data_IF_624524419602
#
_entry.id   IF_624524419602
#
_cell.length_a   1.000
_cell.length_b   1.000
_cell.length_c   1.000
_cell.angle_alpha   90.00
_cell.angle_beta   90.00
_cell.angle_gamma   90.00
#
_symmetry.space_group_name_H-M   'P 1'
#
loop_
_entity.id
_entity.type
_entity.pdbx_description
1 polymer ?
#
# COMPACT_ATOMS: atom_id res chain seq x y z
N UNK A 1 -19.51 -3.63 -17.65
CA UNK A 1 -20.79 -4.03 -17.13
C UNK A 1 -21.41 -3.16 -17.36
N UNK A 2 -22.81 -3.00 -17.73
CA UNK A 2 -23.47 -1.60 -17.98
C UNK A 2 -24.48 -1.98 -16.43
N UNK A 3 -25.08 -1.30 -15.72
CA UNK A 3 -26.19 -0.72 -14.90
C UNK A 3 -27.48 -0.46 -15.73
N UNK A 4 -28.01 -0.15 -16.59
CA UNK A 4 -28.88 0.16 -17.48
C UNK A 4 -30.26 0.53 -16.61
N UNK A 5 -30.27 0.89 -15.48
CA UNK A 5 -31.39 1.37 -14.21
C UNK A 5 -30.56 2.07 -13.56
N UNK A 6 -29.72 3.37 -13.43
CA UNK A 6 -29.37 3.61 -12.32
C UNK A 6 -30.20 4.99 -11.76
N UNK A 7 -30.54 5.06 -11.18
CA UNK A 7 -31.70 5.85 -10.60
C UNK A 7 -31.79 6.10 -9.12
N UNK A 8 -32.68 7.21 -8.65
CA UNK A 8 -32.22 7.43 -7.01
C UNK A 8 -33.01 6.12 -5.99
N UNK A 9 -33.96 5.49 -6.72
CA UNK A 9 -34.09 3.85 -6.26
C UNK A 9 -33.10 3.33 -5.82
N UNK A 10 -32.33 3.24 -6.94
CA UNK A 10 -31.04 2.13 -7.19
C UNK A 10 -30.10 2.63 -6.26
N UNK A 11 -29.97 4.04 -5.81
CA UNK A 11 -28.85 4.08 -5.02
C UNK A 11 -29.51 4.06 -3.22
N UNK A 12 -28.63 2.71 -2.88
CA UNK A 12 -29.73 2.71 -1.26
C UNK A 12 -28.06 3.23 -0.09
N UNK A 13 -28.66 3.94 1.17
CA UNK A 13 -27.79 4.22 1.72
C UNK A 13 -27.51 3.25 2.72
N UNK A 14 -26.38 2.79 3.09
CA UNK A 14 -25.41 1.61 3.80
C UNK A 14 -25.80 2.12 5.07
N UNK A 15 -25.09 2.12 6.45
CA UNK A 15 -24.88 2.58 7.53
C UNK A 15 -23.68 3.09 7.54
N UNK A 16 -23.47 4.22 8.18
CA UNK A 16 -22.04 5.32 7.83
C UNK A 16 -22.63 6.15 7.23
N UNK A 17 -23.82 6.48 6.74
CA UNK A 17 -23.89 7.30 5.42
C UNK A 17 -23.28 7.18 3.87
N UNK A 18 -23.21 5.79 3.72
CA UNK A 18 -22.41 4.88 2.52
C UNK A 18 -23.58 5.15 1.65
N UNK A 19 -23.03 5.07 0.18
CA UNK A 19 -24.40 5.10 -0.62
C UNK A 19 -23.75 3.66 -1.35
N UNK A 20 -24.49 2.70 -1.64
CA UNK A 20 -24.66 1.53 -2.51
C UNK A 20 -25.50 1.19 -3.69
N UNK A 21 -24.87 0.66 -4.74
CA UNK A 21 -26.01 0.93 -5.93
C UNK A 21 -26.24 -0.43 -5.74
N UNK A 22 -27.75 -0.45 -6.40
CA UNK A 22 -28.21 -1.83 -6.16
C UNK A 22 -29.36 -1.61 -7.46
N UNK A 23 -30.51 -2.58 -7.87
CA UNK A 23 -31.50 -2.70 -8.75
C UNK A 23 -30.56 -3.57 -9.89
N UNK A 24 -29.99 -4.27 -9.91
CA UNK A 24 -28.62 -4.68 -10.80
C UNK A 24 -29.47 -6.17 -11.70
N UNK A 25 -31.06 -5.67 -11.54
CA UNK A 25 -31.60 -6.85 -12.30
C UNK A 25 -31.71 -6.64 -13.86
N UNK A 26 -30.99 -5.18 -14.78
CA UNK A 26 -31.41 -5.06 -15.70
C UNK A 26 -29.75 -4.94 -16.37
N UNK A 27 -28.50 -5.15 -15.54
CA UNK A 27 -27.20 -5.37 -15.55
C UNK A 27 -27.04 -6.16 -17.26
N UNK A 28 -26.55 -5.51 -18.03
CA UNK A 28 -25.85 -6.25 -18.86
C UNK A 28 -24.65 -6.29 -18.85
N UNK A 29 -23.85 -6.94 -19.76
CA UNK A 29 -22.83 -7.22 -19.88
C UNK A 29 -22.62 -6.55 -21.38
N UNK A 30 -21.32 -5.55 -21.62
CA UNK A 30 -20.85 -4.88 -22.61
C UNK A 30 -20.56 -6.05 -23.70
N UNK A 31 -21.42 -5.94 -24.81
CA UNK A 31 -21.17 -7.08 -25.74
C UNK A 31 -20.39 -6.38 -26.79
N UNK A 32 -19.68 -6.69 -27.51
CA UNK A 32 -18.85 -6.44 -28.81
C UNK A 32 -20.32 -6.11 -29.56
N UNK A 33 -20.58 -4.61 -30.05
CA UNK A 33 -22.06 -4.94 -30.69
C UNK A 33 -22.05 -5.21 -32.24
N UNK A 34 -20.60 -6.04 -32.40
CA UNK A 34 -20.71 -6.70 -33.83
C UNK A 34 -21.24 -8.62 -33.70
N UNK A 35 -21.62 -8.84 -32.58
CA UNK A 35 -21.93 -10.29 -32.57
C UNK A 35 -23.40 -10.63 -32.11
N UNK A 36 -23.88 -9.47 -31.16
CA UNK A 36 -25.29 -9.59 -31.00
C UNK A 36 -26.18 -8.29 -30.93
N UNK A 37 -27.16 -7.84 -31.13
CA UNK A 37 -27.77 -6.48 -30.87
C UNK A 37 -28.30 -6.22 -29.23
N UNK A 38 -28.31 -5.28 -28.63
CA UNK A 38 -28.91 -4.85 -27.47
C UNK A 38 -29.93 -5.43 -26.81
N UNK A 39 -29.95 -6.14 -26.04
CA UNK A 39 -31.67 -6.76 -25.47
C UNK A 39 -32.52 -6.12 -25.04
N UNK A 40 -32.20 -4.32 -24.60
CA UNK A 40 -33.23 -3.78 -23.92
C UNK A 40 -33.82 -3.08 -25.32
N UNK A 41 -34.65 -2.62 -24.77
CA UNK A 41 -35.83 -2.29 -26.44
C UNK A 41 -36.78 -1.35 -26.10
N UNK A 42 -35.98 0.08 -25.19
CA UNK A 42 -36.62 1.06 -24.17
C UNK A 42 -37.85 0.66 -23.86
N UNK A 43 -38.42 1.53 -22.80
CA UNK A 43 -39.30 1.59 -21.98
C UNK A 43 -40.65 1.64 -23.17
N UNK A 44 -41.67 0.40 -22.74
CA UNK A 44 -43.17 0.36 -23.28
C UNK A 44 -44.21 0.20 -22.23
N UNK A 45 -45.35 1.31 -22.64
CA UNK A 45 -46.18 1.01 -21.91
C UNK A 45 -47.39 -0.22 -21.72
N UNK A 46 -46.68 -0.75 -22.48
CA UNK A 46 -47.74 -2.38 -22.45
C UNK A 46 -46.92 -3.33 -21.79
N UNK A 47 -45.95 -2.94 -20.59
CA UNK A 47 -45.07 -4.18 -19.81
C UNK A 47 -45.79 -3.78 -18.37
N UNK A 48 -45.88 -4.16 -17.19
CA UNK A 48 -45.25 -3.22 -16.25
C UNK A 48 -44.68 -2.33 -15.37
N UNK A 49 -44.41 -1.79 -14.94
CA UNK A 49 -43.48 -0.86 -14.42
C UNK A 49 -42.88 -1.52 -13.51
N UNK A 50 -42.61 -2.27 -13.01
CA UNK A 50 -41.85 -2.79 -11.92
C UNK A 50 -41.11 -3.70 -12.90
N UNK A 51 -41.25 -4.04 -13.76
CA UNK A 51 -40.38 -4.73 -15.06
C UNK A 51 -39.75 -4.15 -15.48
N UNK A 52 -39.33 -3.11 -15.86
CA UNK A 52 -38.78 -2.32 -16.61
C UNK A 52 -38.13 -0.94 -15.95
N UNK A 53 -36.71 -0.63 -16.42
CA UNK A 53 -35.89 0.12 -15.46
C UNK A 53 -37.08 1.58 -16.18
N UNK A 54 -35.94 3.07 -15.11
CA UNK A 54 -37.05 3.85 -14.62
C UNK A 54 -37.13 4.87 -15.95
N UNK A 55 -38.31 5.01 -16.72
CA UNK A 55 -38.07 5.96 -17.91
C UNK A 55 -37.27 7.39 -17.43
N UNK A 56 -37.49 7.88 -16.87
CA UNK A 56 -36.86 9.21 -16.05
C UNK A 56 -35.55 9.33 -15.98
N UNK A 57 -35.08 8.45 -16.09
CA UNK A 57 -33.57 7.94 -16.10
C UNK A 57 -32.75 6.94 -17.36
N UNK A 58 -34.25 7.11 -17.85
CA UNK A 58 -32.98 5.96 -19.33
C UNK A 58 -32.27 7.07 -20.85
N UNK A 59 -31.13 6.73 -21.11
CA UNK A 59 -30.62 7.32 -21.88
C UNK A 59 -31.61 7.31 -23.05
N UNK A 60 -31.48 8.78 -24.03
CA UNK A 60 -32.59 8.59 -24.82
C UNK A 60 -31.95 7.89 -26.39
N UNK A 61 -31.12 7.54 -26.68
CA UNK A 61 -29.98 6.40 -27.20
C UNK A 61 -31.00 5.19 -27.22
N UNK A 62 -31.14 4.47 -25.73
CA UNK A 62 -31.53 3.44 -25.70
C UNK A 62 -33.02 2.95 -25.64
N UNK A 63 -33.74 4.66 -25.26
CA UNK A 63 -35.13 4.65 -25.58
C UNK A 63 -35.87 4.71 -27.03
N UNK A 64 -35.08 5.39 -27.56
CA UNK A 64 -35.30 6.27 -28.77
C UNK A 64 -34.63 5.22 -30.18
N UNK A 65 -33.63 5.07 -30.17
CA UNK A 65 -32.72 4.32 -31.16
C UNK A 65 -32.30 2.92 -30.80
N UNK A 66 -32.80 1.88 -29.71
CA UNK A 66 -32.27 0.87 -29.42
C UNK A 66 -30.79 0.26 -29.64
N UNK A 67 -30.20 1.65 -29.07
CA UNK A 67 -28.41 1.67 -29.06
C UNK A 67 -28.85 1.87 -27.45
N UNK A 68 -27.46 0.92 -26.83
CA UNK A 68 -26.66 1.24 -25.60
C UNK A 68 -25.44 0.93 -25.08
N UNK A 69 -25.12 1.68 -24.71
CA UNK A 69 -23.15 2.12 -24.46
C UNK A 69 -23.42 2.09 -23.04
N UNK A 70 -22.19 1.92 -22.45
CA UNK A 70 -21.56 2.17 -21.14
C UNK A 70 -22.09 3.63 -20.50
N UNK A 71 -22.65 4.80 -21.86
CA UNK A 71 -22.65 6.16 -21.59
C UNK A 71 -23.82 6.36 -21.49
N UNK A 72 -25.06 5.68 -21.48
CA UNK A 72 -26.15 5.38 -20.72
C UNK A 72 -26.24 5.77 -19.47
N UNK A 73 -25.72 4.64 -19.09
CA UNK A 73 -25.47 5.03 -17.52
C UNK A 73 -25.10 6.38 -16.95
N UNK A 74 -23.86 6.98 -17.78
CA UNK A 74 -23.34 8.55 -17.72
C UNK A 74 -24.43 9.42 -17.86
N UNK A 75 -25.75 8.88 -18.47
CA UNK A 75 -26.79 10.19 -18.91
C UNK A 75 -27.61 9.68 -17.54
N UNK A 76 -27.48 8.68 -16.98
CA UNK A 76 -28.80 7.82 -16.03
C UNK A 76 -28.11 8.76 -14.57
N UNK A 77 -26.61 8.47 -14.16
CA UNK A 77 -26.16 9.14 -13.59
C UNK A 77 -26.26 10.77 -13.41
N UNK A 78 -25.94 11.82 -14.58
CA UNK A 78 -26.29 12.83 -15.12
C UNK A 78 -27.61 13.60 -14.04
N UNK A 79 -28.27 12.60 -14.58
CA UNK A 79 -30.02 12.65 -14.53
C UNK A 79 -30.38 12.80 -12.82
N UNK A 80 -29.56 11.31 -12.23
CA UNK A 80 -29.94 11.70 -10.65
C UNK A 80 -29.05 12.85 -10.01
N UNK A 81 -27.90 13.29 -10.79
CA UNK A 81 -27.45 14.42 -9.97
C UNK A 81 -28.50 15.76 -10.14
N UNK A 82 -28.80 15.51 -11.18
CA UNK A 82 -29.99 16.33 -11.33
C UNK A 82 -31.11 16.39 -10.70
N UNK A 83 -31.62 15.39 -10.43
CA UNK A 83 -32.86 14.91 -9.11
C UNK A 83 -32.21 15.57 -7.80
N UNK A 84 -31.03 15.26 -7.36
CA UNK A 84 -30.18 15.48 -6.25
C UNK A 84 -30.56 17.35 -5.99
N UNK A 85 -30.15 18.13 -6.91
CA UNK A 85 -30.50 19.14 -6.83
C UNK A 85 -31.26 20.08 -7.77
N UNK A 86 -32.46 19.17 -7.82
CA UNK A 86 -33.61 18.98 -8.06
C UNK A 86 -35.11 19.06 -7.21
N UNK A 87 -34.78 18.79 -5.85
CA UNK A 87 -35.87 18.55 -4.95
C UNK A 87 -36.19 17.12 -4.90
N UNK A 88 -35.13 16.36 -5.36
CA UNK A 88 -35.86 14.82 -6.08
C UNK A 88 -36.59 14.39 -6.96
N UNK A 89 -37.05 15.36 -7.68
CA UNK A 89 -37.77 14.96 -8.73
C UNK A 89 -36.56 15.32 -10.19
N UNK A 90 -37.03 14.75 -11.16
CA UNK A 90 -36.35 14.09 -12.80
C UNK A 90 -36.72 15.56 -13.56
N UNK A 91 -35.38 16.01 -14.22
CA UNK A 91 -36.52 17.13 -15.54
C UNK A 91 -36.82 16.52 -16.39
N UNK A 92 -37.18 15.14 -16.43
CA UNK A 92 -38.30 14.67 -17.80
C UNK A 92 -39.44 14.62 -17.15
N UNK A 93 -39.57 14.07 -16.23
CA UNK A 93 -40.96 13.32 -15.61
C UNK A 93 -41.97 13.32 -16.63
N UNK A 94 -41.26 12.35 -17.36
CA UNK A 94 -42.34 11.75 -18.21
C UNK A 94 -43.58 10.69 -17.87
N UNK A 95 -43.92 10.49 -16.71
CA UNK A 95 -45.29 10.15 -16.09
C UNK A 95 -44.95 8.89 -16.67
N UNK A 96 -44.25 8.18 -16.85
CA UNK A 96 -44.35 6.64 -17.80
C UNK A 96 -44.88 6.81 -19.11
N UNK A 97 -44.56 7.55 -20.16
CA UNK A 97 -45.28 7.85 -21.54
C UNK A 97 -44.07 8.13 -22.00
N UNK A 98 -43.75 6.92 -23.20
CA UNK A 98 -42.38 7.58 -23.70
C UNK A 98 -42.65 8.59 -24.84
N UNK A 99 -43.92 9.15 -25.73
CA UNK A 99 -44.42 10.00 -26.20
C UNK A 99 -43.87 11.68 -24.92
N UNK A 100 -44.36 11.72 -24.50
CA UNK A 100 -44.03 13.00 -23.09
C UNK A 100 -42.49 12.77 -22.68
N UNK A 101 -41.89 11.81 -22.99
CA UNK A 101 -40.55 11.70 -22.42
C UNK A 101 -39.71 11.97 -23.69
N UNK A 102 -40.31 11.52 -25.10
CA UNK A 102 -39.56 12.27 -26.31
C UNK A 102 -39.72 13.96 -26.21
N UNK A 103 -40.52 14.29 -25.97
CA UNK A 103 -41.00 16.02 -25.83
C UNK A 103 -39.99 16.73 -24.69
N UNK A 104 -39.47 15.53 -23.98
CA UNK A 104 -39.02 16.23 -23.12
C UNK A 104 -37.83 16.51 -23.01
N UNK A 105 -37.27 15.41 -23.42
CA UNK A 105 -35.59 15.45 -23.77
C UNK A 105 -35.37 16.84 -25.21
N UNK A 106 -36.02 17.16 -25.86
CA UNK A 106 -35.75 18.06 -26.59
C UNK A 106 -35.66 19.47 -26.00
N UNK A 107 -36.16 19.34 -24.98
CA UNK A 107 -36.62 20.50 -23.51
C UNK A 107 -35.45 20.69 -22.53
N UNK A 108 -34.88 19.24 -22.28
CA UNK A 108 -33.89 18.90 -21.10
C UNK A 108 -32.38 20.11 -21.04
N UNK A 109 -31.86 20.59 -22.39
CA UNK A 109 -31.14 21.77 -22.09
C UNK A 109 -31.72 23.24 -21.22
N UNK A 110 -32.89 23.75 -21.76
CA UNK A 110 -33.72 24.47 -21.23
C UNK A 110 -33.82 23.80 -19.53
N UNK A 111 -34.44 22.85 -19.16
CA UNK A 111 -34.70 22.32 -17.78
C UNK A 111 -33.72 22.56 -17.04
N UNK A 112 -32.22 21.76 -17.50
CA UNK A 112 -30.87 22.05 -16.86
C UNK A 112 -30.17 23.42 -16.61
N UNK A 113 -30.63 24.15 -17.03
CA UNK A 113 -30.31 25.66 -16.99
C UNK A 113 -31.01 26.44 -16.09
N UNK A 114 -32.18 25.86 -15.70
CA UNK A 114 -33.15 26.33 -14.47
C UNK A 114 -32.50 25.92 -13.22
N UNK A 115 -32.09 24.92 -13.32
CA UNK A 115 -31.18 24.11 -11.78
C UNK A 115 -29.87 24.57 -12.01
N UNK A 116 -28.96 24.73 -12.98
CA UNK A 116 -27.57 24.55 -12.96
C UNK A 116 -26.86 25.65 -12.39
N UNK A 117 -27.87 26.84 -11.74
CA UNK A 117 -27.47 27.33 -10.30
C UNK A 117 -27.40 26.82 -8.80
N UNK A 118 -28.11 25.83 -8.88
CA UNK A 118 -28.05 25.24 -7.70
C UNK A 118 -26.69 24.06 -7.33
N UNK A 119 -26.58 23.92 -8.72
CA UNK A 119 -25.49 22.98 -8.55
C UNK A 119 -23.90 23.75 -7.99
N UNK A 120 -23.04 22.78 -7.62
CA UNK A 120 -21.72 23.32 -7.21
C UNK A 120 -21.38 23.85 -8.86
N UNK A 121 -20.64 24.59 -8.78
CA UNK A 121 -20.23 25.38 -10.15
C UNK A 121 -19.39 24.61 -10.79
N UNK A 122 -18.00 23.40 -10.28
CA UNK A 122 -17.63 22.38 -10.64
C UNK A 122 -18.46 21.32 -11.45
N UNK A 123 -19.40 21.15 -11.00
CA UNK A 123 -20.28 20.19 -11.14
C UNK A 123 -20.95 20.68 -12.72
N UNK A 124 -21.48 21.80 -13.06
CA UNK A 124 -22.06 22.35 -14.23
C UNK A 124 -21.57 21.82 -15.24
N UNK A 125 -20.86 21.87 -15.98
CA UNK A 125 -20.62 21.56 -17.11
C UNK A 125 -20.29 20.05 -17.33
N UNK A 126 -19.30 19.27 -15.98
CA UNK A 126 -19.84 17.76 -16.55
C UNK A 126 -21.32 17.15 -16.65
N UNK A 127 -22.20 17.82 -15.64
CA UNK A 127 -23.03 16.97 -15.39
C UNK A 127 -23.65 17.81 -16.87
N UNK A 128 -23.86 18.57 -17.31
CA UNK A 128 -24.80 19.45 -18.92
C UNK A 128 -24.04 18.36 -19.80
N UNK A 129 -22.48 17.88 -19.89
CA UNK A 129 -22.16 17.15 -20.95
C UNK A 129 -22.65 15.49 -20.64
N UNK A 130 -22.68 14.82 -19.64
CA UNK A 130 -23.54 13.69 -19.13
C UNK A 130 -24.91 13.51 -19.29
N UNK A 131 -25.71 14.67 -19.44
CA UNK A 131 -27.00 14.40 -20.01
C UNK A 131 -27.19 14.92 -21.31
N UNK A 132 -25.94 15.01 -22.18
CA UNK A 132 -26.38 15.47 -23.76
C UNK A 132 -27.10 14.44 -24.65
N UNK A 133 -28.09 14.75 -25.07
CA UNK A 133 -28.38 13.85 -26.35
C UNK A 133 -27.49 13.13 -27.18
N UNK A 134 -26.57 14.14 -27.29
CA UNK A 134 -25.32 13.40 -28.41
C UNK A 134 -24.94 12.68 -27.27
N UNK A 135 -24.61 11.24 -27.82
CA UNK A 135 -23.43 10.50 -26.86
C UNK A 135 -22.50 10.87 -26.88
N UNK A 136 -21.77 11.22 -28.05
CA UNK A 136 -20.34 11.84 -28.08
C UNK A 136 -20.02 12.83 -27.39
N UNK A 137 -20.50 13.87 -26.74
CA UNK A 137 -20.53 14.53 -25.33
C UNK A 137 -19.80 14.27 -24.21
N UNK A 138 -20.84 12.72 -24.11
CA UNK A 138 -20.87 12.38 -22.72
C UNK A 138 -19.64 11.73 -22.00
N UNK A 139 -18.87 12.44 -21.03
CA UNK A 139 -17.79 11.61 -20.61
C UNK A 139 -17.80 10.34 -20.16
N UNK A 140 -16.32 9.44 -20.01
CA UNK A 140 -16.76 8.10 -19.69
C UNK A 140 -16.39 8.17 -17.98
N UNK A 141 -16.73 7.00 -17.74
CA UNK A 141 -16.97 7.40 -16.42
C UNK A 141 -15.56 7.39 -15.73
N UNK A 142 -14.77 6.80 -16.06
CA UNK A 142 -13.17 7.23 -15.74
C UNK A 142 -12.28 8.72 -15.91
N UNK A 143 -12.92 9.25 -16.90
CA UNK A 143 -12.82 10.23 -17.51
C UNK A 143 -13.72 11.25 -16.69
N UNK A 144 -14.53 11.38 -16.47
CA UNK A 144 -15.83 12.10 -15.17
C UNK A 144 -14.85 11.75 -13.88
N UNK A 145 -14.77 10.31 -13.58
CA UNK A 145 -14.17 10.53 -11.96
C UNK A 145 -12.65 10.98 -12.12
N UNK A 146 -11.47 11.40 -12.93
CA UNK A 146 -10.22 11.54 -12.87
C UNK A 146 -10.65 13.24 -12.96
N UNK A 147 -11.42 13.94 -13.80
CA UNK A 147 -11.85 15.27 -13.77
C UNK A 147 -12.10 15.76 -12.25
N UNK A 148 -13.11 15.22 -11.37
CA UNK A 148 -13.34 15.58 -10.01
C UNK A 148 -12.60 15.26 -9.44
N UNK A 149 -11.90 14.01 -9.39
CA UNK A 149 -10.69 13.66 -8.13
C UNK A 149 -9.06 14.94 -8.58
N UNK A 150 -9.08 15.05 -9.58
CA UNK A 150 -7.66 16.14 -9.75
C UNK A 150 -8.35 17.32 -10.16
N UNK A 151 -9.23 18.07 -10.48
CA UNK A 151 -9.54 19.02 -10.60
C UNK A 151 -10.28 20.10 -9.69
N UNK A 152 -10.51 18.89 -8.72
CA UNK A 152 -11.66 20.10 -7.77
C UNK A 152 -11.52 18.99 -6.32
N UNK A 153 -11.65 17.61 -6.27
CA UNK A 153 -11.02 17.18 -4.83
C UNK A 153 -9.81 17.74 -4.44
N UNK A 154 -8.81 17.32 -4.97
CA UNK A 154 -7.36 17.50 -5.12
C UNK A 154 -7.06 19.02 -4.49
N UNK A 155 -7.07 19.81 -5.23
CA UNK A 155 -6.50 21.37 -4.84
C UNK A 155 -7.58 21.51 -3.64
N UNK A 156 -8.94 21.50 -3.37
CA UNK A 156 -9.07 21.74 -2.29
C UNK A 156 -8.86 21.01 -1.14
N UNK A 157 -8.26 19.79 -1.16
CA UNK A 157 -7.82 18.84 0.04
C UNK A 157 -6.08 19.88 0.48
N UNK A 158 -5.71 19.89 -0.91
CA UNK A 158 -4.08 20.43 -1.18
C UNK A 158 -4.32 22.03 -0.11
N UNK A 159 -4.79 22.92 -0.51
CA UNK A 159 -5.37 24.39 -0.29
C UNK A 159 -5.76 24.23 1.51
N UNK A 160 -6.81 23.33 2.09
CA UNK A 160 -6.85 22.75 2.98
C UNK A 160 -5.85 22.76 4.28
N UNK A 161 -4.88 21.34 3.69
CA UNK A 161 -3.51 21.21 4.30
C UNK A 161 -2.70 22.42 4.17
N UNK A 162 -2.28 23.45 2.98
CA UNK A 162 -1.52 23.68 3.53
C UNK A 162 -1.92 25.04 4.18
N UNK A 163 -3.33 25.84 4.25
CA UNK A 163 -3.75 26.74 4.78
C UNK A 163 -4.04 26.87 6.48
N UNK A 164 -4.18 25.07 7.16
CA UNK A 164 -4.18 25.16 8.58
C UNK A 164 -3.59 23.76 8.64
N UNK A 165 -2.54 24.17 9.68
CA UNK A 165 -1.98 23.14 10.43
C UNK A 165 -2.74 22.05 11.41
N UNK A 166 -3.79 22.80 11.42
CA UNK A 166 -5.19 21.97 12.76
C UNK A 166 -5.96 21.09 11.73
N UNK A 167 -6.20 21.24 10.61
CA UNK A 167 -6.50 20.37 9.61
C UNK A 167 -5.56 19.16 8.39
N UNK A 168 -3.85 19.62 8.66
CA UNK A 168 -3.36 18.94 8.12
C UNK A 168 -3.51 17.03 8.39
N UNK A 169 -3.74 17.04 9.97
CA UNK A 169 -3.36 15.21 10.46
C UNK A 169 -4.92 14.63 9.84
N UNK A 170 -6.50 15.22 9.51
CA UNK A 170 -7.41 15.09 9.28
C UNK A 170 -7.51 14.94 7.13
N UNK A 171 -6.93 15.72 6.84
CA UNK A 171 -7.07 15.96 5.83
C UNK A 171 -5.77 15.15 4.71
N UNK A 172 -4.97 14.91 5.72
CA UNK A 172 -3.73 14.07 4.84
C UNK A 172 -4.04 12.41 4.33
N UNK A 173 -5.03 11.48 5.14
CA UNK A 173 -5.30 10.67 4.89
C UNK A 173 -6.14 10.54 3.91
N UNK A 174 -7.03 11.41 3.64
CA UNK A 174 -7.71 11.58 2.21
C UNK A 174 -6.55 11.73 0.71
N UNK A 175 -5.63 12.34 0.98
CA UNK A 175 -4.16 12.65 0.46
C UNK A 175 -3.72 11.23 -0.18
N UNK A 176 -3.55 10.60 1.13
CA UNK A 176 -2.80 9.25 0.74
C UNK A 176 -3.63 8.29 0.20
N UNK A 177 -4.96 8.08 0.50
CA UNK A 177 -5.67 7.10 -0.05
C UNK A 177 -5.62 7.94 -1.68
N UNK A 178 -5.83 9.28 -2.36
CA UNK A 178 -5.88 9.23 -3.61
C UNK A 178 -4.38 8.86 -4.76
N UNK A 179 -3.08 8.78 -3.79
CA UNK A 179 -2.30 8.50 -3.93
C UNK A 179 -2.09 6.78 -3.89
N UNK A 180 -2.52 6.36 -3.11
CA UNK A 180 -2.79 5.02 -2.97
C UNK A 180 -3.62 3.84 -4.26
N UNK A 181 -4.65 4.94 -4.54
CA UNK A 181 -5.65 4.42 -5.30
C UNK A 181 -5.39 4.74 -7.14
N UNK A 182 -4.48 6.06 -6.93
CA UNK A 182 -4.27 5.98 -8.23
C UNK A 182 -3.33 5.69 -9.43
N UNK A 183 -3.18 5.35 -10.72
CA UNK A 183 -3.17 4.70 -11.86
C UNK A 183 -1.44 5.51 -11.84
N UNK A 184 -0.64 4.71 -12.37
CA UNK A 184 0.93 5.65 -12.67
C UNK A 184 0.74 6.47 -13.13
N UNK A 185 0.08 6.97 -14.56
CA UNK A 185 -0.10 8.26 -15.44
C UNK A 185 -0.39 9.21 -15.02
N UNK A 186 -1.59 8.95 -13.82
CA UNK A 186 -2.22 9.78 -13.26
C UNK A 186 -1.42 10.32 -11.87
N UNK A 187 -0.91 9.34 -11.53
CA UNK A 187 0.45 9.67 -9.84
C UNK A 187 1.42 10.71 -10.30
N UNK A 188 2.09 10.72 -11.45
CA UNK A 188 3.39 11.55 -11.99
C UNK A 188 2.71 12.45 -12.38
N UNK A 189 1.37 12.75 -12.56
CA UNK A 189 1.01 13.97 -13.46
C UNK A 189 0.37 15.04 -12.54
N UNK A 190 -0.31 14.35 -11.45
CA UNK A 190 -0.70 14.87 -10.28
C UNK A 190 -0.59 15.16 -9.10
N UNK A 191 -0.14 13.55 -8.66
CA UNK A 191 0.26 13.32 -7.20
C UNK A 191 1.65 13.24 -6.65
N UNK A 192 2.49 13.45 -7.63
CA UNK A 192 4.09 13.22 -7.37
C UNK A 192 4.55 14.64 -6.71
N UNK A 193 4.15 15.67 -7.19
CA UNK A 193 4.77 16.75 -6.61
C UNK A 193 3.95 17.30 -5.44
N UNK A 194 2.91 17.11 -4.99
CA UNK A 194 1.89 17.10 -4.04
C UNK A 194 2.77 16.15 -3.04
N UNK A 195 3.24 15.03 -3.43
CA UNK A 195 3.78 13.88 -2.38
C UNK A 195 4.73 14.45 -1.48
N UNK A 196 5.53 15.06 -2.48
CA UNK A 196 7.04 15.22 -2.38
C UNK A 196 6.95 16.28 -1.41
N UNK A 197 5.99 17.39 -1.68
CA UNK A 197 5.73 18.98 -0.59
C UNK A 197 5.15 18.08 0.56
N UNK A 198 4.56 17.26 0.75
CA UNK A 198 3.87 16.84 1.85
C UNK A 198 5.55 16.41 2.97
N UNK A 199 6.08 15.16 2.18
CA UNK A 199 7.13 14.73 2.76
C UNK A 199 8.02 16.32 2.82
N UNK A 200 8.39 16.94 2.44
CA UNK A 200 9.86 17.90 2.43
C UNK A 200 9.09 19.05 3.80
N UNK A 201 7.72 19.06 3.63
CA UNK A 201 7.08 20.06 4.61
C UNK A 201 7.37 19.96 6.03
N UNK A 202 7.43 20.53 7.16
CA UNK A 202 7.77 20.93 8.37
C UNK A 202 6.45 20.25 8.73
N UNK A 203 6.48 19.26 9.25
CA UNK A 203 5.02 18.90 10.17
C UNK A 203 5.06 18.86 11.50
N UNK A 204 3.51 18.90 12.16
CA UNK A 204 3.55 18.93 13.58
C UNK A 204 3.25 17.60 13.75
N UNK A 205 3.99 17.75 14.99
CA UNK A 205 3.95 15.71 15.80
C UNK A 205 2.93 14.94 15.36
N UNK A 206 1.59 15.60 15.50
CA UNK A 206 0.47 15.00 15.00
C UNK A 206 0.27 14.51 13.89
N UNK A 207 0.84 15.00 12.96
CA UNK A 207 0.77 15.34 11.74
C UNK A 207 1.78 14.48 10.78
N UNK A 208 2.76 14.02 11.62
CA UNK A 208 3.94 12.89 11.28
C UNK A 208 3.46 11.70 11.88
N UNK A 209 2.68 11.73 12.89
CA UNK A 209 2.30 10.24 13.03
C UNK A 209 1.54 9.83 12.51
N UNK A 210 0.04 10.82 12.07
CA UNK A 210 -0.56 10.33 11.07
C UNK A 210 0.13 9.83 9.59
N UNK A 211 1.07 10.41 9.24
CA UNK A 211 1.69 10.00 7.95
C UNK A 211 2.61 9.05 8.46
N UNK A 212 3.00 8.31 9.73
CA UNK A 212 3.86 7.29 9.69
C UNK A 212 2.93 5.89 9.84
N UNK A 213 2.06 6.44 10.39
CA UNK A 213 0.69 5.42 10.60
C UNK A 213 0.43 4.59 9.08
N UNK A 214 0.22 5.75 8.10
CA UNK A 214 0.02 5.86 6.46
C UNK A 214 0.77 5.33 5.53
N UNK A 215 2.50 5.62 6.03
CA UNK A 215 3.48 5.00 5.19
C UNK A 215 2.90 3.82 3.78
N UNK A 216 2.29 2.84 4.28
CA UNK A 216 2.37 1.28 3.68
C UNK A 216 1.64 1.91 2.53
N UNK A 217 0.48 2.72 2.47
CA UNK A 217 -0.34 3.23 1.34
C UNK A 217 0.77 4.17 0.13
N UNK A 218 1.77 4.61 0.50
CA UNK A 218 2.45 5.50 -0.44
C UNK A 218 3.97 4.83 -0.81
N UNK A 219 4.27 3.96 -0.09
CA UNK A 219 5.62 3.46 0.18
C UNK A 219 6.18 3.13 -1.23
N UNK A 220 5.31 2.14 -1.86
CA UNK A 220 5.68 1.61 -2.62
C UNK A 220 5.35 2.40 -4.05
N UNK A 221 5.84 3.80 -3.76
CA UNK A 221 5.61 4.48 -4.69
C UNK A 221 7.32 5.52 -4.87
N UNK A 222 7.68 5.57 -3.50
CA UNK A 222 8.91 6.30 -3.34
C UNK A 222 10.25 5.26 -3.97
N UNK A 223 10.89 5.90 -4.13
CA UNK A 223 12.46 5.82 -4.56
C UNK A 223 13.11 5.29 -3.20
N UNK A 224 14.21 4.35 -2.88
CA UNK A 224 15.04 4.05 -2.18
C UNK A 224 15.82 5.22 -1.57
N UNK A 225 16.18 6.19 -2.06
CA UNK A 225 16.67 7.45 -1.90
C UNK A 225 15.88 8.44 -0.95
N UNK A 226 14.52 8.34 -1.48
CA UNK A 226 13.42 9.25 -0.84
C UNK A 226 12.80 8.73 0.08
N UNK A 227 12.64 7.47 0.55
CA UNK A 227 13.13 6.61 1.95
C UNK A 227 13.51 7.63 2.87
N UNK A 228 14.65 7.18 2.25
CA UNK A 228 16.10 7.33 3.04
C UNK A 228 16.17 8.89 3.69
N UNK A 229 16.04 9.87 2.97
CA UNK A 229 15.96 11.25 2.66
C UNK A 229 14.95 11.83 3.80
N UNK A 230 13.66 11.40 3.32
CA UNK A 230 12.30 11.91 4.17
C UNK A 230 11.49 10.83 4.55
N UNK A 231 11.66 9.98 4.95
CA UNK A 231 10.77 8.68 6.19
C UNK A 231 11.30 8.85 6.93
N UNK A 232 12.90 8.01 6.81
CA UNK A 232 13.44 8.15 7.82
C UNK A 232 13.51 8.64 9.30
N UNK A 233 14.16 10.36 8.44
CA UNK A 233 13.99 11.37 9.72
C UNK A 233 12.61 12.08 10.24
N UNK A 234 11.39 11.45 9.42
CA UNK A 234 10.02 11.74 10.37
C UNK A 234 9.66 10.43 11.30
N UNK A 235 10.53 9.29 11.49
CA UNK A 235 9.91 7.87 12.07
C UNK A 235 11.21 8.05 13.49
N UNK A 236 12.37 8.65 13.36
CA UNK A 236 13.32 9.36 14.29
C UNK A 236 12.31 10.57 15.19
N UNK A 237 11.83 11.67 14.27
CA UNK A 237 11.05 12.45 15.15
C UNK A 237 9.56 12.16 16.22
N UNK A 238 9.01 10.95 15.22
CA UNK A 238 7.85 10.06 16.00
C UNK A 238 7.95 9.51 17.42
N UNK A 239 9.13 8.89 17.51
CA UNK A 239 10.10 8.13 18.09
C UNK A 239 10.72 8.94 19.79
N UNK A 240 10.84 10.63 19.37
CA UNK A 240 11.21 11.57 20.57
C UNK A 240 10.52 11.42 22.35
N UNK A 241 11.49 11.22 22.60
CA UNK A 241 10.92 11.15 24.15
C UNK A 241 9.54 12.16 24.69
N UNK A 242 9.69 13.09 24.02
CA UNK A 242 7.91 14.00 24.03
C UNK A 242 7.05 13.37 24.12
N UNK A 243 7.04 12.25 22.92
CA UNK A 243 5.43 11.50 22.54
C UNK A 243 4.91 10.49 24.02
N UNK A 244 6.17 9.77 24.77
CA UNK A 244 5.82 8.59 25.51
C UNK A 244 5.16 7.46 25.59
N UNK A 245 4.67 7.58 23.89
CA UNK A 245 3.75 6.21 23.93
C UNK A 245 4.22 5.13 23.34
N UNK A 246 4.16 4.51 24.49
CA UNK A 246 5.39 3.07 23.91
C UNK A 246 4.57 2.03 22.82
N UNK A 247 3.47 2.35 22.25
CA UNK A 247 2.78 1.87 20.84
C UNK A 247 3.22 2.29 20.10
N UNK A 248 3.38 3.90 20.09
CA UNK A 248 3.97 4.75 18.80
C UNK A 248 5.42 4.19 18.67
N UNK A 249 6.07 4.34 19.44
CA UNK A 249 7.62 3.79 19.63
C UNK A 249 7.42 2.45 19.04
N UNK A 250 6.81 1.32 19.37
CA UNK A 250 6.90 0.14 19.21
C UNK A 250 6.54 0.34 17.15
N UNK A 251 5.09 0.90 17.04
CA UNK A 251 4.85 1.03 15.77
C UNK A 251 6.31 1.85 14.71
N UNK A 252 7.03 2.69 15.34
CA UNK A 252 7.91 3.24 14.49
C UNK A 252 9.50 2.18 14.68
N UNK A 253 9.53 1.45 15.25
CA UNK A 253 10.51 0.43 15.39
C UNK A 253 9.94 -0.47 14.25
N UNK A 254 8.97 -0.60 14.20
CA UNK A 254 8.44 -1.77 13.48
C UNK A 254 8.77 -1.74 12.04
N UNK A 255 8.22 -0.16 11.92
CA UNK A 255 8.13 0.34 10.48
C UNK A 255 10.06 0.61 10.01
N UNK A 256 10.71 0.83 10.83
CA UNK A 256 11.88 0.66 10.53
C UNK A 256 12.73 -0.53 10.09
N UNK A 257 12.06 -1.90 10.78
CA UNK A 257 12.35 -2.74 10.69
C UNK A 257 12.38 -3.42 9.47
N UNK A 258 10.73 -2.97 8.78
CA UNK A 258 10.00 -2.93 7.22
C UNK A 258 10.82 -2.43 6.43
N UNK A 259 11.64 -1.16 6.62
CA UNK A 259 11.96 -0.37 5.82
C UNK A 259 13.34 -1.08 5.52
N UNK A 260 14.43 -1.51 6.38
CA UNK A 260 15.87 -1.74 6.59
C UNK A 260 15.95 -2.49 4.68
N UNK A 261 15.19 -3.45 4.07
CA UNK A 261 15.79 -4.40 3.21
C UNK A 261 15.91 -3.12 2.04
N UNK A 262 15.07 -1.97 1.93
CA UNK A 262 14.99 -1.30 0.65
C UNK A 262 15.99 -0.23 0.74
N UNK A 263 16.76 0.27 1.87
CA UNK A 263 17.66 1.18 2.50
C UNK A 263 19.08 0.61 1.69
N UNK A 264 19.92 1.23 1.75
CA UNK A 264 21.14 0.90 0.87
C UNK A 264 21.92 2.09 1.48
N UNK A 265 22.31 3.24 1.78
CA UNK A 265 23.39 3.99 2.08
C UNK A 265 24.04 3.45 3.62
N UNK A 266 25.12 3.50 3.34
CA UNK A 266 25.78 3.16 4.68
C UNK A 266 25.81 4.13 5.80
N UNK A 267 25.45 5.47 5.53
CA UNK A 267 25.29 6.61 6.53
C UNK A 267 23.69 6.67 6.98
N UNK A 268 23.03 6.12 6.55
CA UNK A 268 22.00 5.79 6.60
C UNK A 268 21.90 4.58 7.98
N UNK A 269 22.53 3.62 7.73
CA UNK A 269 23.11 2.46 8.61
C UNK A 269 23.04 3.42 10.00
N UNK A 270 24.52 3.83 10.11
CA UNK A 270 25.05 4.75 11.33
C UNK A 270 24.40 5.37 11.73
N UNK A 271 23.05 6.37 10.98
CA UNK A 271 22.42 6.79 12.10
C UNK A 271 21.54 5.91 12.75
N UNK A 272 20.84 4.96 11.99
CA UNK A 272 19.80 3.89 12.68
C UNK A 272 20.80 3.73 14.05
N UNK A 273 22.18 2.76 13.41
CA UNK A 273 23.04 2.47 15.03
C UNK A 273 22.91 3.47 16.14
N UNK A 274 23.38 4.87 15.66
CA UNK A 274 23.06 5.84 16.67
C UNK A 274 22.15 6.01 17.30
N UNK A 275 20.71 5.61 16.97
CA UNK A 275 19.32 5.77 17.36
C UNK A 275 19.09 4.65 18.03
N UNK A 276 19.58 3.76 17.64
CA UNK A 276 19.15 2.36 18.83
C UNK A 276 20.05 2.53 19.78
N UNK A 277 21.26 2.86 19.97
CA UNK A 277 22.18 2.85 21.16
C UNK A 277 22.04 3.61 22.10
N UNK A 278 21.13 4.63 21.77
CA UNK A 278 19.96 5.76 22.46
C UNK A 278 18.80 5.17 22.94
N UNK A 279 18.36 4.17 22.28
CA UNK A 279 17.26 3.70 22.70
C UNK A 279 17.39 2.68 23.81
N UNK A 280 16.31 3.20 25.06
CA UNK A 280 16.21 1.52 26.14
C UNK A 280 15.03 1.41 26.71
N UNK A 281 14.54 0.14 26.55
CA UNK A 281 13.39 -0.25 26.59
C UNK A 281 13.36 -1.50 27.42
N UNK A 282 12.07 -1.28 28.46
CA UNK A 282 11.83 -2.74 29.62
C UNK A 282 10.78 -3.54 28.80
N UNK A 283 10.40 -2.90 27.10
CA UNK A 283 9.02 -3.97 26.68
C UNK A 283 9.52 -4.97 26.07
N UNK A 284 8.96 -6.21 26.09
CA UNK A 284 9.23 -6.80 25.45
C UNK A 284 9.21 -7.30 23.69
N UNK A 285 8.49 -6.69 23.20
CA UNK A 285 7.99 -6.34 21.72
C UNK A 285 8.82 -5.67 21.11
N UNK A 286 9.01 -4.28 22.00
CA UNK A 286 9.92 -3.15 21.42
C UNK A 286 10.85 -3.83 21.72
N UNK A 287 12.19 -4.60 22.67
CA UNK A 287 13.41 -5.42 22.56
C UNK A 287 13.37 -6.26 21.35
N UNK A 288 12.54 -7.11 20.95
CA UNK A 288 12.24 -8.06 19.84
C UNK A 288 12.54 -7.39 18.95
N UNK A 289 12.12 -6.08 18.37
CA UNK A 289 12.00 -5.01 17.33
C UNK A 289 13.25 -4.81 17.18
N UNK A 290 13.87 -4.69 18.41
CA UNK A 290 15.43 -3.80 18.42
C UNK A 290 16.32 -4.72 18.32
N UNK A 291 16.28 -6.16 18.52
CA UNK A 291 17.18 -7.54 18.26
C UNK A 291 17.28 -7.36 16.89
N UNK A 292 15.60 -7.86 16.20
CA UNK A 292 15.65 -7.73 14.77
C UNK A 292 16.10 -6.78 13.79
N UNK A 293 16.08 -5.31 14.36
CA UNK A 293 16.62 -4.50 13.45
C UNK A 293 18.12 -5.11 13.31
N UNK A 294 18.72 -5.13 14.39
CA UNK A 294 20.18 -5.67 15.33
C UNK A 294 20.83 -6.64 14.33
N UNK A 295 20.04 -7.75 13.93
CA UNK A 295 19.96 -8.81 13.31
C UNK A 295 20.67 -8.52 11.68
N UNK A 296 19.33 -7.54 11.36
CA UNK A 296 19.09 -7.21 10.19
C UNK A 296 20.73 -6.47 9.45
N UNK A 297 20.87 -5.62 10.30
CA UNK A 297 22.01 -4.53 9.71
C UNK A 297 23.25 -5.26 10.08
N UNK A 298 23.54 -6.23 10.68
CA UNK A 298 24.83 -7.29 10.86
C UNK A 298 24.78 -8.07 10.04
N UNK A 299 23.70 -8.19 9.36
CA UNK A 299 23.78 -9.67 8.16
C UNK A 299 23.87 -9.37 6.65
N UNK A 300 23.61 -7.93 6.93
CA UNK A 300 24.03 -7.39 5.27
C UNK A 300 24.94 -6.25 4.80
N UNK A 301 26.03 -6.69 4.35
CA UNK A 301 27.37 -5.78 4.08
C UNK A 301 27.30 -4.67 3.87
N UNK A 302 25.89 -4.60 2.98
CA UNK A 302 26.09 -3.43 2.09
C UNK A 302 25.71 -2.26 3.04
N UNK A 303 25.44 -2.59 4.71
CA UNK A 303 25.51 -1.42 5.73
C UNK A 303 26.82 -0.68 6.46
N UNK A 304 28.05 -1.92 5.82
CA UNK A 304 29.28 -1.30 6.23
C UNK A 304 29.48 -1.25 7.65
N UNK A 305 28.80 -2.33 8.64
CA UNK A 305 28.70 -1.89 10.08
C UNK A 305 30.03 -3.07 10.49
N UNK A 306 31.08 -1.96 11.25
CA UNK A 306 33.06 -2.28 11.63
C UNK A 306 32.73 -2.73 12.79
N UNK A 307 33.43 -3.36 13.47
CA UNK A 307 33.66 -3.72 15.04
C UNK A 307 33.21 -2.60 15.76
N UNK A 308 34.32 -1.92 15.11
CA UNK A 308 34.81 -0.89 17.03
C UNK A 308 33.16 -0.06 16.95
N UNK A 309 32.40 -0.32 15.86
CA UNK A 309 30.64 0.16 15.71
C UNK A 309 29.57 -1.03 16.79
N UNK A 310 30.14 -1.92 16.55
CA UNK A 310 29.15 -3.11 17.10
C UNK A 310 29.63 -3.02 18.43
N UNK A 311 31.19 -2.94 18.98
CA UNK A 311 31.35 -3.24 20.24
C UNK A 311 31.69 -2.12 20.96
N UNK A 312 30.97 -0.77 19.95
CA UNK A 312 31.01 0.15 21.22
C UNK A 312 29.44 0.63 21.51
N UNK A 313 28.43 0.74 20.27
CA UNK A 313 27.64 1.66 20.32
C UNK A 313 26.25 0.37 20.53
N UNK A 314 25.99 -0.78 19.80
CA UNK A 314 24.97 -2.11 19.63
C UNK A 314 25.58 -2.84 20.67
N UNK A 315 26.25 -3.38 21.06
CA UNK A 315 26.37 -4.62 22.15
C UNK A 315 26.30 -3.89 23.44
N UNK A 316 26.71 -2.71 24.08
CA UNK A 316 26.63 -2.42 25.15
C UNK A 316 24.79 -2.24 25.88
N UNK A 317 23.81 -1.38 24.83
CA UNK A 317 22.51 -1.79 25.18
C UNK A 317 21.73 -2.98 25.60
N UNK A 318 22.83 -3.66 24.96
CA UNK A 318 22.10 -5.03 24.95
C UNK A 318 22.84 -6.30 25.92
N UNK A 319 23.60 -6.19 25.96
CA UNK A 319 23.95 -6.31 27.50
C UNK A 319 23.44 -6.02 28.87
N UNK A 320 23.32 -5.03 28.93
CA UNK A 320 22.81 -3.89 29.98
C UNK A 320 21.60 -4.75 29.99
N UNK A 321 20.57 -5.16 29.06
CA UNK A 321 19.13 -5.96 28.56
C UNK A 321 18.74 -7.54 29.75
N UNK A 322 20.60 -7.76 29.20
CA UNK A 322 20.41 -9.10 29.94
C UNK A 322 20.37 -9.33 31.29
N UNK A 323 20.75 -7.69 31.83
CA UNK A 323 20.66 -7.87 33.34
C UNK A 323 18.73 -7.40 34.07
N UNK A 324 18.18 -7.40 32.77
CA UNK A 324 16.65 -6.68 33.30
C UNK A 324 15.98 -8.15 34.51
N UNK A 325 15.22 -7.75 35.34
CA UNK A 325 14.96 -8.79 35.86
C UNK A 325 13.52 -9.06 35.53
N UNK A 326 13.16 -8.72 34.33
CA UNK A 326 11.43 -8.39 33.63
C UNK A 326 11.81 -8.94 32.18
N UNK A 327 12.91 -9.71 32.14
CA UNK A 327 13.05 -10.32 30.88
C UNK A 327 12.64 -12.42 30.70
N UNK A 328 11.32 -12.23 30.15
CA UNK A 328 11.37 -13.50 29.41
C UNK A 328 12.23 -14.32 29.32
N UNK A 329 11.65 -15.42 29.29
CA UNK A 329 12.78 -17.27 28.83
C UNK A 329 12.84 -16.63 27.17
N UNK A 330 11.72 -16.35 26.24
CA UNK A 330 11.91 -16.41 24.80
C UNK A 330 12.44 -14.70 24.67
N UNK A 331 12.71 -14.01 25.11
CA UNK A 331 13.20 -12.54 24.69
C UNK A 331 14.55 -12.89 25.03
N UNK A 332 14.99 -13.41 26.71
CA UNK A 332 16.37 -14.03 26.71
C UNK A 332 16.94 -14.63 25.50
N UNK A 333 16.37 -15.31 25.00
CA UNK A 333 16.37 -16.68 24.03
C UNK A 333 17.36 -15.70 22.72
N UNK A 334 15.97 -14.91 22.18
CA UNK A 334 16.50 -13.60 21.00
C UNK A 334 17.42 -13.05 21.37
N UNK A 335 17.42 -12.60 22.19
CA UNK A 335 18.90 -11.55 22.81
C UNK A 335 19.96 -12.27 22.57
N UNK A 336 20.55 -13.75 23.33
CA UNK A 336 21.35 -14.45 23.51
C UNK A 336 22.03 -15.01 21.84
N UNK A 337 20.86 -15.05 21.14
CA UNK A 337 21.25 -15.30 19.71
C UNK A 337 21.95 -14.08 19.00
N UNK A 338 21.07 -13.04 19.29
CA UNK A 338 22.00 -11.77 18.25
C UNK A 338 23.39 -11.71 19.42
N UNK A 339 23.80 -11.38 20.64
CA UNK A 339 24.47 -11.20 20.87
C UNK A 339 25.93 -11.95 20.65
N UNK A 340 25.38 -13.31 20.61
CA UNK A 340 27.01 -14.74 19.89
C UNK A 340 26.77 -14.27 18.27
N UNK A 341 25.71 -14.29 17.65
CA UNK A 341 26.06 -13.50 16.38
C UNK A 341 26.96 -11.96 16.09
N UNK A 342 26.67 -11.07 16.90
CA UNK A 342 27.40 -10.30 17.42
C UNK A 342 29.19 -10.36 17.56
N UNK A 343 29.06 -10.94 18.77
CA UNK A 343 30.76 -11.66 18.70
C UNK A 343 31.35 -12.22 17.76
N UNK A 344 30.23 -13.09 17.22
CA UNK A 344 30.99 -13.84 15.88
C UNK A 344 31.50 -13.01 14.30
N UNK A 345 30.94 -11.98 14.54
CA UNK A 345 30.63 -11.21 13.33
C UNK A 345 32.08 -9.79 13.78
N UNK A 346 32.39 -9.77 15.35
CA UNK A 346 33.34 -9.00 15.52
C UNK A 346 34.51 -9.98 15.14
N UNK A 347 34.32 -11.33 15.79
CA UNK A 347 35.34 -12.23 15.72
C UNK A 347 36.17 -12.72 13.93
N UNK A 348 35.09 -12.62 13.48
CA UNK A 348 35.53 -12.70 11.42
C UNK A 348 36.08 -11.25 11.34
N UNK A 349 35.96 -10.36 11.34
CA UNK A 349 36.20 -9.00 10.98
C UNK A 349 37.60 -8.85 11.55
N UNK A 350 37.51 -8.96 13.06
CA UNK A 350 39.40 -8.66 13.55
C UNK A 350 40.28 -9.75 12.94
N UNK A 351 39.74 -11.20 13.11
CA UNK A 351 40.79 -12.06 12.79
C UNK A 351 40.64 -11.76 11.25
N UNK A 352 39.96 -11.64 10.11
CA UNK A 352 40.39 -11.33 9.04
C UNK A 352 41.30 -10.43 8.49
N UNK A 353 41.08 -8.98 9.47
CA UNK A 353 41.94 -7.88 9.54
C UNK A 353 43.29 -8.15 9.69
N UNK A 354 43.57 -8.76 10.78
CA UNK A 354 45.22 -9.57 12.05
C UNK A 354 45.68 -10.67 10.78
N UNK A 355 45.18 -11.52 10.47
CA UNK A 355 45.03 -11.95 9.11
C UNK A 355 46.07 -11.58 7.94
N UNK A 356 45.45 -10.32 7.36
CA UNK A 356 45.81 -8.99 6.11
C UNK A 356 47.22 -8.27 6.83
N UNK A 357 47.48 -7.97 8.16
CA UNK A 357 48.45 -7.24 8.38
C UNK A 357 49.64 -8.27 8.78
N UNK A 358 49.56 -8.84 9.05
CA UNK A 358 50.45 -10.27 8.90
C UNK A 358 51.09 -10.74 8.09
N UNK A 359 49.96 -10.76 6.21
CA UNK A 359 50.60 -10.99 5.29
C UNK A 359 51.12 -9.54 4.35
N UNK A 360 51.26 -8.65 4.90
CA UNK A 360 51.54 -6.95 4.75
C UNK A 360 52.94 -6.96 5.56
N UNK A 361 53.62 -7.83 6.57
CA UNK A 361 54.49 -7.39 7.11
C UNK A 361 55.61 -8.34 6.24
N UNK A 362 55.09 -9.25 5.91
CA UNK A 362 55.69 -10.42 5.25
C UNK A 362 55.70 -10.54 4.01
N UNK A 363 55.26 -9.53 3.31
CA UNK A 363 55.38 -8.76 1.98
C UNK A 363 56.51 -7.85 1.32
N UNK A 364 57.14 -7.50 2.49
CA UNK A 364 58.14 -6.48 2.00
C UNK A 364 59.81 -7.04 2.31
N UNK A 365 60.06 -7.44 1.11
CA UNK A 365 61.42 -7.41 0.18
C UNK A 365 61.85 -8.17 -0.65
N UNK A 366 61.47 -7.65 -1.77
CA UNK A 366 61.59 -8.52 -3.05
C UNK A 366 62.72 -7.28 -3.67
N UNK A 367 64.32 -7.42 -3.41
CA UNK A 367 65.18 -6.67 -3.70
C UNK A 367 66.09 -8.30 -4.29
N UNK A 368 66.07 -7.93 -5.76
CA UNK A 368 66.73 -8.82 -6.38
C UNK A 368 66.32 -10.54 -6.79
N UNK A 369 65.74 -10.78 -8.12
CA UNK A 369 66.17 -11.79 -8.77
C UNK A 369 65.81 -11.32 -10.21
N UNK A 370 66.20 -11.22 -11.25
CA UNK A 370 65.74 -10.97 -12.93
C UNK A 370 65.46 -12.32 -13.57
N UNK A 371 63.94 -11.81 -14.51
CA UNK A 371 63.87 -12.34 -15.22
C UNK A 371 63.60 -14.00 -15.44
N UNK A 372 62.83 -14.53 -17.09
CA UNK A 372 61.68 -14.77 -16.68
C UNK A 372 61.31 -16.25 -17.38
N UNK A 373 60.03 -16.24 -18.11
CA UNK A 373 59.51 -17.36 -18.47
C UNK A 373 58.75 -18.62 -18.11
N UNK A 374 57.84 -18.90 -18.17
CA UNK A 374 56.99 -20.11 -18.55
C UNK A 374 56.43 -21.15 -17.68
N UNK A 375 55.22 -21.57 -18.02
CA UNK A 375 54.33 -22.68 -17.77
C UNK A 375 55.11 -23.80 -17.51
N UNK A 376 53.85 -24.11 -16.43
CA UNK A 376 54.15 -25.66 -15.78
C UNK A 376 53.89 -26.66 -15.15
N UNK A 377 53.32 -27.15 -14.19
CA UNK A 377 52.92 -27.95 -13.32
C UNK A 377 53.82 -28.92 -13.30
N UNK A 378 53.58 -29.00 -11.91
CA UNK A 378 53.67 -30.29 -11.00
C UNK A 378 54.33 -30.34 -9.47
N UNK A 379 52.64 -30.87 -8.89
CA UNK A 379 53.28 -31.54 -7.18
C UNK A 379 54.04 -32.31 -6.95
N UNK A 380 54.59 -33.03 -5.76
CA UNK A 380 54.78 -34.20 -5.01
C UNK A 380 53.48 -34.05 -4.11
N UNK A 381 53.11 -35.09 -3.24
CA UNK A 381 52.94 -35.26 -2.30
C UNK A 381 53.73 -36.18 -1.25
N UNK A 382 54.00 -35.58 -0.18
CA UNK A 382 54.72 -36.31 0.57
C UNK A 382 53.49 -36.37 2.27
N UNK A 383 53.34 -37.03 3.29
CA UNK A 383 52.52 -37.78 3.84
C UNK A 383 52.97 -37.86 5.42
N UNK A 384 52.48 -38.09 6.02
CA UNK A 384 53.21 -37.97 7.42
C UNK A 384 53.71 -37.18 8.67
N UNK A 385 53.00 -37.01 9.66
CA UNK A 385 52.41 -38.12 10.53
C UNK A 385 51.44 -36.95 11.62
N UNK A 386 50.36 -37.74 11.74
CA UNK A 386 49.18 -37.05 13.06
C UNK A 386 50.11 -38.41 14.62
N UNK A 387 49.81 -37.48 15.92
CA UNK A 387 50.10 -38.27 16.55
C UNK A 387 48.61 -38.86 17.10
N UNK A 388 48.90 -39.78 17.23
CA UNK A 388 48.14 -40.76 17.60
C UNK A 388 47.29 -41.01 19.09
N UNK A 389 46.26 -40.89 19.63
CA UNK A 389 45.79 -41.28 20.71
C UNK A 389 44.33 -42.18 20.70
N UNK A 390 44.84 -43.05 20.84
CA UNK A 390 43.17 -44.47 20.75
C UNK A 390 42.36 -43.95 21.21
N UNK A 391 41.13 -44.33 20.74
CA UNK A 391 39.93 -44.50 20.77
C UNK A 391 38.95 -45.50 21.98
N UNK A 392 37.77 -45.01 21.97
CA UNK A 392 36.31 -46.12 22.86
C UNK A 392 35.19 -45.11 22.64
N UNK A 393 34.67 -45.11 21.04
CA UNK A 393 33.33 -45.75 21.36
C UNK A 393 32.35 -44.94 21.52
N UNK A 394 31.44 -44.94 21.01
CA UNK A 394 30.44 -44.91 19.64
C UNK A 394 29.37 -44.30 19.36
N UNK A 395 29.26 -44.24 18.18
CA UNK A 395 28.46 -43.57 17.13
C UNK A 395 26.87 -42.71 17.29
N UNK A 396 26.77 -42.09 16.42
CA UNK A 396 25.85 -41.96 15.52
C UNK A 396 25.83 -40.75 14.83
N UNK A 397 26.10 -40.71 13.23
CA UNK A 397 25.77 -39.74 12.29
C UNK A 397 24.14 -39.38 12.35
N UNK A 398 23.65 -38.34 12.08
CA UNK A 398 22.67 -38.62 11.94
C UNK A 398 22.29 -36.28 10.95
N UNK A 399 23.01 -36.61 10.09
CA UNK A 399 22.37 -35.48 8.81
C UNK A 399 22.35 -33.81 9.31
N UNK A 400 23.23 -33.32 8.40
CA UNK A 400 23.62 -32.44 8.15
C UNK A 400 22.42 -31.74 6.98
N UNK A 401 21.13 -31.38 7.45
CA UNK A 401 20.23 -31.00 6.38
C UNK A 401 18.93 -30.24 7.05
N UNK A 402 19.38 -29.21 7.81
CA UNK A 402 18.02 -28.47 8.70
C UNK A 402 18.45 -27.33 9.54
N UNK A 403 19.39 -26.23 8.83
CA UNK A 403 19.26 -25.27 8.95
C UNK A 403 19.70 -24.23 7.69
N UNK A 404 17.84 -24.24 6.70
CA UNK A 404 17.85 -23.12 6.00
C UNK A 404 16.06 -23.17 5.91
N UNK A 405 15.64 -22.12 5.99
CA UNK A 405 14.32 -21.48 6.45
C UNK A 405 13.80 -21.33 7.41
N UNK A 406 14.03 -20.72 8.57
CA UNK A 406 12.69 -19.73 9.19
C UNK A 406 12.39 -18.38 8.99
N UNK A 407 11.59 -18.30 7.87
CA UNK A 407 10.65 -16.83 8.07
C UNK A 407 10.03 -16.59 8.98
N UNK A 408 9.98 -16.37 10.30
CA UNK A 408 9.29 -15.74 11.13
C UNK A 408 8.05 -14.23 10.23
N UNK A 409 7.18 -14.93 9.66
CA UNK A 409 5.96 -14.71 9.12
C UNK A 409 4.93 -15.38 9.10
N UNK A 410 4.42 -16.24 10.40
CA UNK A 410 2.78 -16.62 10.44
C UNK A 410 2.82 -17.45 11.87
N UNK A 411 2.11 -17.04 13.03
CA UNK A 411 1.39 -17.00 13.69
C UNK A 411 0.57 -16.27 14.08
N UNK A 412 -1.06 -16.61 13.60
CA UNK A 412 -2.34 -16.00 14.19
C UNK A 412 -2.62 -17.49 13.95
N UNK A 413 -3.46 -17.67 15.65
CA UNK A 413 -4.78 -17.74 15.94
C UNK A 413 -4.65 -18.19 17.55
N UNK A 414 -5.49 -17.56 18.35
CA UNK A 414 -6.31 -17.93 19.39
C UNK A 414 -5.45 -18.20 20.81
N UNK A 415 -5.54 -17.31 22.00
CA UNK A 415 -6.20 -17.45 22.88
C UNK A 415 -6.70 -15.78 23.64
N UNK A 416 -7.87 -16.42 24.15
CA UNK A 416 -8.41 -14.85 24.75
C UNK A 416 -7.79 -14.50 26.48
N UNK A 417 -7.49 -13.34 26.14
CA UNK A 417 -6.95 -12.32 27.55
C UNK A 417 -7.07 -11.44 27.31
N UNK A 418 -7.69 -10.46 28.00
CA UNK A 418 -8.10 -9.31 28.38
C UNK A 418 -6.87 -8.31 27.38
N UNK A 419 -7.06 -7.61 26.59
CA UNK A 419 -6.22 -6.01 26.08
C UNK A 419 -6.75 -4.95 25.97
N UNK A 420 -6.63 -4.41 27.23
CA UNK A 420 -7.42 -3.23 27.46
C UNK A 420 -6.43 -1.61 28.13
N UNK A 421 -6.68 -0.79 26.47
CA UNK A 421 -6.29 0.25 26.77
C UNK A 421 -5.62 1.07 25.67
N UNK A 422 -4.57 0.25 24.86
CA UNK A 422 -4.17 1.34 23.79
C UNK A 422 -4.86 1.01 22.36
N UNK A 423 -5.75 0.18 21.95
CA UNK A 423 -6.40 0.09 20.97
C UNK A 423 -7.35 1.27 20.66
N UNK A 424 -7.45 2.23 21.20
CA UNK A 424 -9.00 2.88 21.72
C UNK A 424 -8.79 4.61 20.62
N UNK A 425 -7.50 4.53 21.00
CA UNK A 425 -7.52 5.90 19.56
C UNK A 425 -7.47 5.56 18.28
N UNK A 426 -6.69 4.67 17.70
CA UNK A 426 -6.68 3.67 16.16
C UNK A 426 -8.21 3.78 15.68
N UNK A 427 -9.30 2.27 17.00
CA UNK A 427 -10.23 2.43 16.78
C UNK A 427 -11.32 3.66 16.36
N UNK A 428 -10.93 4.24 16.84
CA UNK A 428 -12.21 5.82 17.06
C UNK A 428 -11.90 6.39 15.79
N UNK A 429 -10.86 5.97 14.83
CA UNK A 429 -10.87 7.00 13.29
C UNK A 429 -11.42 6.26 11.88
N UNK A 430 -12.69 6.04 12.22
CA UNK A 430 -13.25 5.02 11.18
C UNK A 430 -12.86 5.62 9.61
N UNK A 431 -12.15 6.17 9.53
CA UNK A 431 -11.81 7.01 8.24
C UNK A 431 -10.36 5.71 7.91
N UNK A 432 -9.51 5.58 8.97
CA UNK A 432 -8.66 4.87 8.50
C UNK A 432 -8.39 3.50 8.49
N UNK A 433 -9.54 2.82 9.34
CA UNK A 433 -9.78 1.15 9.35
C UNK A 433 -10.59 1.18 7.99
N UNK A 434 -11.32 2.17 7.00
CA UNK A 434 -12.07 1.81 6.15
C UNK A 434 -10.93 1.88 4.87
N UNK A 435 -9.66 2.65 5.59
CA UNK A 435 -8.03 2.66 4.03
C UNK A 435 -7.88 1.00 4.30
N UNK A 436 -7.75 0.50 5.49
CA UNK A 436 -6.99 -0.80 5.64
C UNK A 436 -7.88 -1.70 5.11
N UNK A 437 -9.10 -1.56 5.07
CA UNK A 437 -10.21 -2.39 4.89
C UNK A 437 -10.20 -2.19 3.05
N UNK A 438 -10.01 -1.19 2.60
CA UNK A 438 -10.10 -0.87 1.11
C UNK A 438 -8.44 -1.43 0.02
N UNK A 439 -7.65 -1.59 0.83
CA UNK A 439 -6.61 -2.16 0.40
C UNK A 439 -6.41 -3.38 0.08
N UNK A 440 -7.13 -4.54 0.72
CA UNK A 440 -7.82 -5.85 0.79
C UNK A 440 -8.87 -5.91 -0.45
N UNK A 441 -9.50 -4.62 -1.23
CA UNK A 441 -10.54 -4.69 -1.38
C UNK A 441 -9.80 -5.01 -3.38
N UNK A 442 -9.06 -3.95 -3.67
CA UNK A 442 -8.71 -3.38 -4.43
C UNK A 442 -7.95 -4.95 -5.86
N UNK A 443 -6.86 -5.81 -4.50
CA UNK A 443 -6.44 -7.02 -5.15
C UNK A 443 -7.47 -8.10 -5.62
N UNK A 444 -8.76 -8.03 -4.86
CA UNK A 444 -9.46 -8.86 -4.81
C UNK A 444 -10.38 -9.11 -6.27
N UNK A 445 -10.52 -7.61 -6.52
CA UNK A 445 -11.71 -7.56 -7.55
C UNK A 445 -10.50 -7.88 -9.08
N UNK A 446 -9.68 -7.03 -8.68
CA UNK A 446 -8.27 -6.93 -10.48
C UNK A 446 -7.66 -8.51 -10.17
N UNK A 447 -7.38 -9.56 -9.52
CA UNK A 447 -7.23 -11.07 -9.36
C UNK A 447 -7.93 -11.69 -9.82
N UNK A 448 -9.12 -11.62 -9.67
CA UNK A 448 -10.25 -11.92 -9.89
C UNK A 448 -11.02 -12.35 -11.69
N UNK A 449 -10.78 -11.23 -12.32
CA UNK A 449 -10.89 -11.45 -13.51
C UNK A 449 -9.84 -12.63 -14.38
N UNK A 450 -8.63 -12.32 -13.84
CA UNK A 450 -7.54 -13.54 -14.32
C UNK A 450 -7.34 -15.09 -14.62
N UNK A 451 -8.15 -15.59 -13.28
CA UNK A 451 -8.11 -17.10 -12.97
C UNK A 451 -9.13 -17.68 -13.30
N UNK A 452 -10.42 -16.93 -13.88
CA UNK A 452 -11.44 -17.55 -14.56
C UNK A 452 -11.38 -18.35 -16.35
N UNK A 453 -10.51 -17.69 -16.75
CA UNK A 453 -10.23 -17.84 -18.54
C UNK A 453 -9.25 -19.31 -18.78
N UNK A 454 -8.58 -20.15 -17.64
CA UNK A 454 -7.79 -20.76 -17.78
C UNK A 454 -8.08 -22.28 -17.70
N UNK A 455 -9.52 -22.85 -17.55
CA UNK A 455 -9.50 -24.10 -16.61
C UNK A 455 -10.38 -24.39 -17.87
N UNK A 456 -11.13 -24.21 -19.38
CA UNK A 456 -11.84 -25.20 -19.46
C UNK A 456 -10.83 -25.33 -21.27
N UNK A 457 -10.39 -26.00 -21.56
CA UNK A 457 -9.82 -27.32 -22.54
C UNK A 457 -9.04 -28.27 -22.43
N UNK A 458 -9.71 -29.58 -21.98
CA UNK A 458 -9.25 -30.83 -22.43
C UNK A 458 -9.58 -32.09 -21.91
N UNK A 459 -10.66 -32.84 -22.34
CA UNK A 459 -10.95 -33.86 -22.69
C UNK A 459 -11.79 -34.57 -23.69
N UNK A 460 -10.89 -35.09 -24.36
CA UNK A 460 -10.66 -36.60 -24.82
C UNK A 460 -11.64 -36.76 -25.41
N UNK A 461 -11.97 -37.25 -26.46
CA UNK A 461 -12.87 -38.85 -27.23
C UNK A 461 -12.39 -39.73 -26.26
N UNK A 462 -13.05 -41.03 -25.67
CA UNK A 462 -13.40 -41.97 -25.95
C UNK A 462 -14.73 -42.59 -25.62
N UNK A 463 -15.34 -43.75 -26.37
CA UNK A 463 -16.57 -44.40 -26.55
C UNK A 463 -17.61 -43.88 -27.64
#
# INVERSE_FOLDING_TARGET
MMHCNVNPGAVLLAGEGKWKLGGLNFMEKVIDTTKASPKFTGYSAKFPKAAQPNLDFIAPEAQMHNSMSPLADMFSLGMVLCAIYNEGHSLIESDFNPTVYAKRISELPQRFEKISKHLPKALVEPVRKMISEDVRDRPTSQLFALVLRYKRILPLLLNWYEKSADLSPFVLPSLLTMIHVAENDDFEAYLREPLMKIMTQRKTLQTSVVFVDLIEFFISRLTKTEIEQHILPELFVCFEPVTNKTTLQLCVLECIERLLPSLSSPGVAQEIVAFLSAVRTTDSSMLSCILAINRHLLSERKFGITCPTIASKLLPPLLDALTSPLLGLNDFRLLMDVLRFMLDTIDRQRTCELILRERKSQGGSCSNISTPIGLGRNLPLISMQKPTVDADFMGSDIDDARFSRTSLSDHRHSTGGETSNTRNWLRSNLQLQRLRASGNRSESVLYGLKQRNSFVHNSRSDG
#
